data_IF_066958787747
#
_entry.id   IF_066958787747
#
_cell.length_a   1.000
_cell.length_b   1.000
_cell.length_c   1.000
_cell.angle_alpha   90.00
_cell.angle_beta   90.00
_cell.angle_gamma   90.00
#
_symmetry.space_group_name_H-M   'P 1'
#
loop_
_entity.id
_entity.type
_entity.pdbx_description
1 polymer ?
#
# COMPACT_ATOMS: atom_id res chain seq x y z
N UNK A 1 -5.95 9.86 -11.16
CA UNK A 1 -5.10 8.81 -11.07
C UNK A 1 -4.42 7.84 -11.71
N UNK A 2 -3.33 6.98 -11.61
CA UNK A 2 -2.81 5.83 -12.77
C UNK A 2 -3.78 4.69 -12.54
N UNK A 3 -4.52 3.86 -13.20
CA UNK A 3 -5.45 2.50 -12.68
C UNK A 3 -4.07 1.72 -12.85
N UNK A 4 -4.65 0.59 -11.99
CA UNK A 4 -3.58 -0.68 -11.49
C UNK A 4 -3.07 -0.79 -12.91
N UNK A 5 -1.58 -0.97 -12.79
CA UNK A 5 -1.06 -1.43 -13.84
C UNK A 5 -1.49 -2.53 -14.41
N UNK A 6 -1.50 -3.94 -13.48
CA UNK A 6 -2.16 -5.05 -14.28
C UNK A 6 -3.56 -4.99 -14.22
N UNK A 7 -4.06 -4.26 -13.65
CA UNK A 7 -6.18 -4.65 -13.71
C UNK A 7 -6.40 -3.75 -14.63
N UNK A 8 -5.67 -2.24 -15.40
CA UNK A 8 -6.43 -1.33 -15.50
C UNK A 8 -7.70 -0.94 -14.90
N UNK A 9 -7.79 -0.79 -13.88
CA UNK A 9 -8.87 -0.50 -12.95
C UNK A 9 -8.45 0.80 -11.90
N UNK A 10 -9.20 1.65 -11.71
CA UNK A 10 -8.86 3.12 -10.48
C UNK A 10 -8.55 2.38 -9.37
N UNK A 11 -7.61 2.69 -8.71
CA UNK A 11 -6.78 2.96 -7.15
C UNK A 11 -8.44 2.88 -6.11
N UNK A 12 -8.75 2.35 -5.11
CA UNK A 12 -9.24 3.30 -3.91
C UNK A 12 -8.48 3.31 -3.10
N UNK A 13 -8.77 4.08 -1.89
CA UNK A 13 -8.23 4.82 -0.69
C UNK A 13 -8.53 3.90 0.11
N UNK A 14 -7.31 3.40 1.08
CA UNK A 14 -7.99 3.37 2.14
C UNK A 14 -7.01 3.97 3.67
N UNK A 15 -7.64 3.88 4.00
CA UNK A 15 -7.76 5.30 5.28
C UNK A 15 -7.77 4.62 7.22
N UNK A 16 -6.56 4.27 7.24
CA UNK A 16 -6.48 3.91 8.76
C UNK A 16 -6.33 5.31 9.63
N UNK A 17 -6.81 5.11 10.62
CA UNK A 17 -6.81 6.01 11.45
C UNK A 17 -7.21 5.51 12.83
N UNK A 18 -6.34 6.10 13.99
CA UNK A 18 -6.60 5.41 15.70
C UNK A 18 -5.19 6.00 16.40
N UNK A 19 -5.33 5.42 17.59
CA UNK A 19 -4.40 5.59 18.54
C UNK A 19 -3.24 4.31 18.89
N UNK A 20 -2.23 5.03 18.95
CA UNK A 20 -0.87 4.43 18.92
C UNK A 20 -0.48 4.79 20.53
N UNK A 21 -0.03 3.55 21.36
CA UNK A 21 0.78 4.14 22.38
C UNK A 21 2.28 4.13 22.53
N UNK A 22 2.97 5.03 22.64
CA UNK A 22 4.13 5.33 22.70
C UNK A 22 4.71 5.93 24.04
N UNK A 23 5.80 5.41 25.10
CA UNK A 23 6.61 5.48 25.66
C UNK A 23 7.41 6.99 25.21
N UNK A 24 7.56 8.20 25.74
CA UNK A 24 8.50 8.82 25.44
C UNK A 24 8.70 9.39 26.49
N UNK A 25 10.34 9.62 27.06
CA UNK A 25 11.03 10.11 28.26
C UNK A 25 10.53 8.83 29.27
N UNK A 26 10.10 7.71 29.58
CA UNK A 26 9.47 6.91 30.46
C UNK A 26 8.27 7.16 30.72
N UNK A 27 7.47 7.49 30.13
CA UNK A 27 5.79 7.36 30.47
C UNK A 27 5.22 7.91 29.03
N UNK A 28 3.98 6.72 29.20
CA UNK A 28 3.37 5.91 28.22
C UNK A 28 2.27 7.48 27.69
N UNK A 29 2.30 7.38 26.37
CA UNK A 29 1.45 8.77 25.62
C UNK A 29 1.06 7.85 24.81
N UNK A 30 -0.44 8.55 24.54
CA UNK A 30 -1.28 8.13 23.50
C UNK A 30 -1.40 9.05 22.14
N UNK A 31 -0.96 8.56 21.27
CA UNK A 31 -0.58 9.39 20.10
C UNK A 31 -1.64 9.01 18.72
N UNK A 32 -2.65 9.96 18.68
CA UNK A 32 -3.49 9.94 17.39
C UNK A 32 -2.42 9.67 16.13
N UNK A 33 -2.50 8.81 15.64
CA UNK A 33 -2.32 8.47 14.02
C UNK A 33 -2.99 8.48 12.54
N UNK A 34 -2.95 9.04 11.56
CA UNK A 34 -3.30 8.92 10.62
C UNK A 34 -2.59 8.09 9.22
N UNK A 35 -3.29 7.16 8.71
CA UNK A 35 -2.39 6.44 7.54
C UNK A 35 -3.44 6.23 6.15
N UNK A 36 -2.49 6.45 4.79
CA UNK A 36 -3.03 6.41 4.13
C UNK A 36 -2.54 4.86 2.86
N UNK A 37 -3.10 4.55 2.31
CA UNK A 37 -2.30 3.42 1.66
C UNK A 37 -3.99 3.70 0.18
N UNK A 38 -2.93 3.25 -0.88
CA UNK A 38 -3.71 3.07 -2.36
C UNK A 38 -4.17 1.55 -2.48
N UNK A 39 -5.09 1.10 -2.81
CA UNK A 39 -5.17 -0.45 -3.00
C UNK A 39 -5.94 -0.24 -4.67
N UNK A 40 -5.61 -2.08 -5.41
CA UNK A 40 -6.09 -2.51 -6.66
C UNK A 40 -7.35 -2.77 -6.18
N UNK A 41 -9.01 -2.21 -6.33
CA UNK A 41 -9.77 -3.37 -5.82
C UNK A 41 -10.30 -4.39 -6.48
N UNK A 42 -9.07 -4.80 -7.29
CA UNK A 42 -9.77 -6.29 -8.25
C UNK A 42 -8.64 -6.91 -8.05
N UNK A 43 -7.24 -6.96 -7.65
CA UNK A 43 -6.41 -7.60 -7.26
C UNK A 43 -5.43 -7.89 -6.17
N UNK A 44 -5.75 -6.62 -5.34
CA UNK A 44 -5.99 -6.09 -4.17
C UNK A 44 -4.13 -5.77 -3.93
N UNK A 45 -3.64 -5.29 -4.77
CA UNK A 45 -2.19 -5.07 -4.83
C UNK A 45 -2.64 -3.64 -3.79
N UNK A 46 -1.79 -3.33 -2.64
CA UNK A 46 -1.85 -1.95 -2.30
C UNK A 46 -0.31 -1.71 -2.33
N UNK A 47 -0.45 -0.13 -2.41
CA UNK A 47 0.87 0.57 -1.90
C UNK A 47 1.24 0.50 -0.63
N UNK A 48 2.53 1.83 -0.48
CA UNK A 48 2.80 1.69 1.17
C UNK A 48 2.15 2.39 1.68
N UNK A 49 2.02 2.04 2.83
CA UNK A 49 1.15 3.29 4.04
C UNK A 49 1.89 4.25 4.33
N UNK A 50 1.61 5.50 4.43
CA UNK A 50 2.01 6.87 4.74
C UNK A 50 1.29 7.60 5.27
N UNK A 51 2.05 8.33 6.35
CA UNK A 51 0.91 9.09 6.62
C UNK A 51 0.71 10.65 6.07
N UNK A 52 1.14 10.72 5.27
CA UNK A 52 0.97 11.63 4.06
C UNK A 52 0.25 11.37 2.97
N UNK A 53 -1.04 12.15 2.27
CA UNK A 53 -1.72 11.39 1.53
C UNK A 53 -1.00 11.95 0.11
N UNK A 54 -0.24 12.95 0.23
CA UNK A 54 0.65 13.37 -1.22
C UNK A 54 1.38 12.55 -1.49
N UNK A 55 2.23 11.96 -0.04
CA UNK A 55 2.93 10.70 -0.40
C UNK A 55 2.58 9.80 -0.98
N UNK A 56 1.29 9.18 -0.53
CA UNK A 56 0.27 8.10 -0.51
C UNK A 56 -0.21 8.02 -2.36
N UNK A 57 -0.48 9.57 -2.85
CA UNK A 57 -0.72 9.41 -4.12
C UNK A 57 0.51 9.44 -4.86
N UNK A 58 1.70 9.87 -4.54
CA UNK A 58 2.68 9.76 -5.02
C UNK A 58 3.27 8.38 -5.52
N UNK A 59 3.53 7.43 -4.32
CA UNK A 59 3.67 6.15 -4.33
C UNK A 59 3.13 5.20 -5.42
N UNK A 60 1.23 5.82 -5.39
CA UNK A 60 0.77 4.89 -6.09
C UNK A 60 0.69 4.63 -7.61
N UNK A 61 1.45 6.39 -7.92
CA UNK A 61 1.24 6.39 -9.41
C UNK A 61 2.95 5.61 -9.78
N UNK A 62 3.98 5.96 -9.10
CA UNK A 62 5.25 5.37 -9.22
C UNK A 62 5.30 4.28 -8.91
N UNK A 63 4.78 2.89 -8.92
CA UNK A 63 4.21 1.93 -8.43
C UNK A 63 4.09 1.45 -9.66
N UNK A 64 2.50 2.10 -10.52
CA UNK A 64 1.90 1.68 -11.30
C UNK A 64 2.26 2.32 -12.85
N UNK A 65 3.53 2.85 -12.96
CA UNK A 65 4.22 3.80 -13.94
C UNK A 65 4.68 2.78 -14.54
N UNK A 66 4.01 2.39 -16.08
CA UNK A 66 4.68 1.59 -17.10
C UNK A 66 5.96 1.47 -17.65
N UNK A 67 6.91 0.75 -17.92
CA UNK A 67 8.23 0.48 -18.11
C UNK A 67 9.01 1.05 -17.59
N UNK A 68 8.86 1.16 -16.00
CA UNK A 68 9.60 1.34 -14.70
C UNK A 68 10.07 0.35 -14.60
N UNK A 69 11.57 -0.29 -14.85
CA UNK A 69 12.31 -1.62 -14.31
C UNK A 69 12.34 -2.08 -12.69
N UNK A 70 12.30 -1.18 -12.17
CA UNK A 70 12.57 -0.96 -10.77
C UNK A 70 11.07 -1.54 -9.95
N UNK A 71 10.07 -1.34 -10.80
CA UNK A 71 8.77 -0.95 -10.18
C UNK A 71 7.86 -2.47 -10.93
N UNK A 72 8.74 -2.91 -12.06
CA UNK A 72 8.29 -4.33 -12.54
C UNK A 72 8.54 -5.61 -11.71
N UNK A 73 9.80 -5.32 -11.16
CA UNK A 73 10.10 -6.28 -10.71
C UNK A 73 9.13 -6.95 -8.97
N UNK A 74 8.88 -5.31 -8.45
CA UNK A 74 7.92 -5.19 -7.25
C UNK A 74 6.74 -6.15 -7.88
N UNK A 75 6.36 -5.76 -8.42
CA UNK A 75 5.27 -6.38 -9.19
C UNK A 75 5.04 -8.04 -9.53
N UNK A 76 6.24 -8.58 -10.03
CA UNK A 76 6.37 -9.66 -9.98
C UNK A 76 6.73 -10.25 -8.70
N UNK A 77 7.51 -10.01 -7.45
CA UNK A 77 7.95 -10.18 -6.58
C UNK A 77 6.19 -10.47 -5.64
N UNK A 78 5.24 -9.53 -5.39
CA UNK A 78 4.24 -9.48 -5.27
C UNK A 78 2.88 -10.63 -5.62
N UNK A 79 3.23 -10.71 -7.10
CA UNK A 79 1.97 -11.60 -7.76
C UNK A 79 2.55 -13.25 -7.59
N UNK A 80 4.31 -13.42 -7.65
CA UNK A 80 4.22 -14.78 -7.00
C UNK A 80 4.21 -15.15 -5.38
N UNK A 81 4.22 -14.02 -4.26
CA UNK A 81 3.69 -14.29 -2.52
C UNK A 81 2.30 -14.45 -2.66
N UNK A 82 1.32 -13.52 -3.80
CA UNK A 82 -0.11 -13.86 -3.67
C UNK A 82 -0.06 -15.48 -4.17
N UNK A 83 0.31 -15.42 -5.58
CA UNK A 83 -0.13 -17.45 -5.74
C UNK A 83 0.29 -18.24 -4.64
N UNK A 84 1.44 -18.26 -3.98
CA UNK A 84 1.91 -18.86 -2.73
C UNK A 84 1.12 -19.01 -1.67
N UNK A 85 0.33 -17.88 -1.65
CA UNK A 85 -0.45 -17.98 -0.54
C UNK A 85 -1.55 -18.69 -0.99
N UNK A 86 -2.45 -18.30 -2.13
CA UNK A 86 -3.51 -19.05 -2.72
C UNK A 86 -3.49 -20.36 -2.84
N UNK A 87 -1.94 -21.19 -2.53
CA UNK A 87 -1.60 -22.62 -3.05
C UNK A 87 -1.77 -22.88 -0.99
N UNK A 88 -1.48 -22.22 -0.30
CA UNK A 88 -1.33 -22.62 0.72
C UNK A 88 -2.49 -22.64 1.47
N UNK A 89 -3.37 -21.93 0.93
CA UNK A 89 -5.01 -21.83 1.85
C UNK A 89 -6.09 -22.69 1.01
N UNK A 90 -5.35 -23.53 -0.04
CA UNK A 90 -6.30 -24.86 -1.20
C UNK A 90 -6.01 -25.91 -0.65
#
# INVERSE_FOLDING_TARGET
>A
MNPCLSCKVAPKLGYNYGKETKVVNGEERQFNFEEFTFYCPSCGFKSHTVNDIIAAISGWHTTNTPGNEFYADRWIEQREKQKAQEEQAA
#
